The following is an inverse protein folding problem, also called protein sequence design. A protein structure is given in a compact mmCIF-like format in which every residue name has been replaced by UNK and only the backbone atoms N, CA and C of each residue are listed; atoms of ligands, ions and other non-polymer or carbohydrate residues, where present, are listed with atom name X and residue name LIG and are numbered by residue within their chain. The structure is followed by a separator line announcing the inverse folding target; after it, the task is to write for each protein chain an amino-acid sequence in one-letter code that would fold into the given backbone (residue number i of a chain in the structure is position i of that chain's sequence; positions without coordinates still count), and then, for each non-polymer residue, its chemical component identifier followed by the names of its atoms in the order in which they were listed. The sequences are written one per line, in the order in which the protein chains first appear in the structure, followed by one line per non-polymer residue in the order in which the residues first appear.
data_IF_650930031172
#
_entry.id   IF_650930031172
#
_cell.length_a   1.000
_cell.length_b   1.000
_cell.length_c   1.000
_cell.angle_alpha   90.00
_cell.angle_beta   90.00
_cell.angle_gamma   90.00
#
_symmetry.space_group_name_H-M   'P 1'
#
loop_
_entity.id
_entity.type
_entity.pdbx_description
1 polymer ?
#
# COMPACT_ATOMS: atom_id res chain seq x y z
N UNK A 1 -18.90 -9.07 -52.17
CA UNK A 1 -18.44 -9.71 -51.11
C UNK A 1 -17.25 -8.54 -50.51
N UNK A 2 -17.82 -8.25 -49.37
CA UNK A 2 -16.45 -7.43 -48.19
C UNK A 2 -16.27 -7.71 -47.46
N UNK A 3 -14.81 -8.08 -47.56
CA UNK A 3 -14.00 -8.50 -46.28
C UNK A 3 -13.40 -7.82 -45.55
N UNK A 4 -14.47 -7.07 -44.61
CA UNK A 4 -14.22 -6.11 -43.75
C UNK A 4 -14.68 -6.83 -42.38
N UNK A 5 -13.05 -7.35 -42.17
CA UNK A 5 -12.70 -7.59 -40.63
C UNK A 5 -14.15 -7.84 -39.53
N UNK A 6 -14.70 -9.26 -39.38
CA UNK A 6 -14.95 -9.36 -38.11
C UNK A 6 -13.98 -8.93 -37.19
N UNK A 7 -14.02 -7.87 -36.49
CA UNK A 7 -12.86 -7.60 -35.43
C UNK A 7 -13.77 -7.94 -34.40
N UNK A 8 -12.86 -9.48 -33.69
CA UNK A 8 -13.81 -9.94 -32.10
C UNK A 8 -13.45 -8.68 -31.18
N UNK A 9 -14.79 -9.28 -30.66
CA UNK A 9 -14.85 -8.46 -29.29
C UNK A 9 -14.11 -8.78 -28.27
N UNK A 10 -12.74 -8.06 -28.19
CA UNK A 10 -11.63 -8.40 -27.05
C UNK A 10 -12.29 -8.11 -26.20
N UNK A 11 -12.68 -8.61 -24.76
CA UNK A 11 -13.13 -7.83 -23.44
C UNK A 11 -12.20 -7.52 -23.20
N UNK A 12 -12.14 -6.40 -22.87
CA UNK A 12 -10.95 -5.22 -21.97
C UNK A 12 -10.90 -5.98 -20.55
N UNK A 13 -9.23 -6.15 -20.76
CA UNK A 13 -8.85 -6.08 -19.88
C UNK A 13 -7.97 -5.43 -18.53
N UNK A 14 -9.46 -5.40 -17.62
CA UNK A 14 -9.58 -3.74 -16.60
C UNK A 14 -8.09 -3.93 -15.58
N UNK A 15 -7.74 -5.42 -15.07
CA UNK A 15 -6.31 -5.65 -14.51
C UNK A 15 -5.42 -6.64 -14.78
N UNK A 16 -4.30 -5.85 -15.55
CA UNK A 16 -3.26 -7.26 -16.00
C UNK A 16 -2.54 -7.78 -14.70
N UNK A 17 -1.99 -9.25 -15.29
CA UNK A 17 -1.01 -9.84 -14.13
C UNK A 17 0.53 -8.42 -14.17
N UNK A 18 0.81 -7.71 -15.21
CA UNK A 18 1.69 -6.82 -14.71
C UNK A 18 1.17 -5.61 -13.65
N UNK A 19 0.15 -5.15 -13.95
CA UNK A 19 -0.45 -4.12 -12.99
C UNK A 19 -0.81 -5.03 -11.42
N UNK A 20 -1.13 -5.87 -11.64
CA UNK A 20 -1.25 -6.47 -9.85
C UNK A 20 0.25 -6.91 -9.39
N UNK A 21 1.13 -7.33 -10.17
CA UNK A 21 2.69 -7.60 -9.56
C UNK A 21 2.80 -6.01 -8.97
N UNK A 22 3.08 -5.00 -10.07
CA UNK A 22 3.17 -3.43 -9.63
C UNK A 22 2.48 -3.06 -8.26
N UNK A 23 1.17 -3.79 -7.74
CA UNK A 23 0.59 -3.11 -7.29
C UNK A 23 0.87 -4.15 -5.71
N UNK A 24 1.60 -5.20 -5.55
CA UNK A 24 2.20 -6.05 -4.79
C UNK A 24 3.97 -5.63 -4.73
N UNK A 25 4.14 -5.07 -5.27
CA UNK A 25 5.64 -4.66 -5.57
C UNK A 25 5.34 -3.45 -4.67
N UNK A 26 4.65 -2.47 -5.03
CA UNK A 26 4.17 -1.23 -4.30
C UNK A 26 4.22 -1.46 -2.67
N UNK A 27 3.75 -2.50 -2.34
CA UNK A 27 3.78 -2.99 -1.06
C UNK A 27 4.76 -3.94 -0.16
N UNK A 28 5.42 -4.59 -1.16
CA UNK A 28 6.52 -5.26 -0.76
C UNK A 28 8.03 -4.38 -0.97
N UNK A 29 8.26 -3.93 -1.90
CA UNK A 29 9.23 -3.97 -2.09
C UNK A 29 10.08 -2.67 -1.08
N UNK A 30 9.38 -1.83 -0.54
CA UNK A 30 9.66 -0.71 0.37
C UNK A 30 10.67 -1.21 1.60
N UNK A 31 9.78 -2.61 1.80
CA UNK A 31 10.28 -3.23 3.40
C UNK A 31 11.61 -4.11 3.21
N UNK A 32 11.53 -4.39 1.77
CA UNK A 32 12.62 -5.53 1.23
C UNK A 32 13.63 -4.85 0.75
N UNK A 33 14.15 -3.71 0.27
CA UNK A 33 14.95 -3.22 -0.08
C UNK A 33 15.13 -1.79 0.97
N UNK A 34 14.62 -1.61 1.94
CA UNK A 34 14.83 -0.65 2.65
C UNK A 34 14.57 -0.72 3.95
N UNK A 35 14.75 -1.99 4.59
CA UNK A 35 13.78 -2.16 5.89
C UNK A 35 14.01 -0.91 7.12
N UNK A 36 15.47 -0.78 7.15
CA UNK A 36 15.68 0.69 8.22
C UNK A 36 14.78 1.42 8.17
N UNK A 37 15.13 2.27 6.68
CA UNK A 37 14.41 3.42 6.58
C UNK A 37 12.56 3.10 6.36
N UNK A 38 11.94 2.11 6.62
CA UNK A 38 10.41 1.60 6.96
C UNK A 38 10.20 1.25 8.52
N UNK A 39 11.40 1.96 9.28
CA UNK A 39 11.33 0.79 10.61
C UNK A 39 11.15 0.13 11.18
N UNK A 40 11.80 -1.18 10.16
CA UNK A 40 12.26 -2.12 10.45
C UNK A 40 14.08 -2.19 10.78
N UNK A 41 14.14 -2.02 12.00
CA UNK A 41 15.40 -1.87 12.36
C UNK A 41 16.37 -2.97 12.88
N UNK A 42 15.54 -4.07 13.53
CA UNK A 42 16.10 -4.75 13.91
C UNK A 42 15.30 -6.24 13.51
N UNK A 43 14.88 -6.20 12.13
CA UNK A 43 14.68 -7.58 11.61
C UNK A 43 15.88 -8.08 10.50
N UNK A 44 15.60 -9.65 10.58
CA UNK A 44 16.88 -10.58 10.54
C UNK A 44 16.48 -11.17 8.63
N UNK A 45 17.17 -11.20 8.35
CA UNK A 45 16.57 -12.06 6.80
C UNK A 45 15.47 -13.21 6.78
N UNK A 46 15.95 -13.73 8.00
CA UNK A 46 14.71 -15.05 8.18
C UNK A 46 13.02 -14.85 8.17
N UNK A 47 13.62 -13.60 9.07
CA UNK A 47 11.72 -12.59 8.99
C UNK A 47 11.34 -11.79 7.95
N UNK A 48 12.62 -11.58 6.65
CA UNK A 48 12.17 -10.90 5.46
C UNK A 48 11.64 -12.35 5.20
N UNK A 49 12.56 -13.05 4.92
CA UNK A 49 11.70 -14.32 4.00
C UNK A 49 10.43 -14.78 4.35
N UNK A 50 10.34 -14.89 5.85
CA UNK A 50 8.34 -15.04 5.97
C UNK A 50 7.88 -14.00 5.55
N UNK A 51 8.25 -12.53 5.97
CA UNK A 51 7.40 -11.74 5.07
C UNK A 51 7.19 -11.93 3.96
N UNK A 52 8.30 -12.17 2.81
CA UNK A 52 7.91 -12.78 1.31
C UNK A 52 7.03 -13.21 1.08
N UNK A 53 7.37 -14.63 1.92
CA UNK A 53 6.27 -16.12 1.75
C UNK A 53 4.97 -16.18 1.70
N UNK A 54 4.74 -14.98 3.17
CA UNK A 54 3.37 -14.34 3.38
C UNK A 54 2.80 -13.58 2.09
N UNK A 55 3.46 -13.02 1.14
CA UNK A 55 3.07 -11.94 0.18
C UNK A 55 2.86 -12.99 -1.04
N UNK A 56 4.50 -13.75 -1.00
CA UNK A 56 4.08 -14.78 -1.99
C UNK A 56 2.85 -15.59 -2.30
N UNK A 57 2.01 -16.30 -0.93
CA UNK A 57 0.58 -16.57 -1.19
C UNK A 57 -0.31 -15.82 -1.48
N UNK A 58 -0.26 -14.54 -0.60
CA UNK A 58 -1.27 -13.54 -0.96
C UNK A 58 -1.56 -12.97 -2.50
N UNK A 59 -0.11 -12.96 -3.29
CA UNK A 59 -0.63 -12.68 -4.43
C UNK A 59 -1.33 -14.05 -5.40
N UNK A 60 -0.83 -15.38 -4.97
CA UNK A 60 -1.16 -16.09 -5.60
C UNK A 60 -2.66 -16.29 -5.29
N UNK A 61 -2.98 -15.95 -3.82
CA UNK A 61 -4.04 -16.29 -3.70
C UNK A 61 -5.09 -15.09 -4.77
N UNK A 62 -4.67 -14.16 -5.02
CA UNK A 62 -5.29 -12.54 -5.62
C UNK A 62 -4.66 -13.11 -7.25
N UNK A 63 -4.62 -14.13 -7.45
CA UNK A 63 -4.43 -14.69 -9.02
C UNK A 63 -3.32 -14.36 -9.57
N UNK A 64 -2.09 -13.73 -8.97
CA UNK A 64 -0.96 -13.67 -9.54
C UNK A 64 0.05 -15.17 -9.89
N UNK A 65 0.09 -15.07 -10.90
CA UNK A 65 0.86 -16.32 -11.82
C UNK A 65 2.05 -16.60 -10.86
N UNK A 66 2.65 -17.37 -10.66
CA UNK A 66 4.03 -17.71 -9.81
C UNK A 66 5.35 -16.70 -10.61
N UNK A 67 4.94 -17.34 -11.93
CA UNK A 67 6.37 -17.09 -12.65
C UNK A 67 6.52 -15.41 -13.02
N UNK A 68 5.12 -14.49 -12.82
CA UNK A 68 5.09 -13.39 -12.61
C UNK A 68 4.89 -12.81 -10.90
N UNK A 69 4.84 -13.37 -10.00
CA UNK A 69 4.89 -12.93 -9.01
C UNK A 69 6.25 -12.21 -8.39
N UNK A 70 6.39 -11.26 -7.18
CA UNK A 70 7.19 -10.91 -6.76
C UNK A 70 8.13 -11.28 -5.84
N UNK A 71 7.61 -11.98 -5.53
CA UNK A 71 7.89 -12.48 -3.85
C UNK A 71 7.57 -13.92 -4.18
N UNK A 72 7.93 -14.74 -5.16
CA UNK A 72 8.56 -15.78 -5.96
C UNK A 72 9.87 -15.94 -5.77
N UNK A 73 10.23 -17.33 -5.11
CA UNK A 73 11.82 -17.69 -5.18
C UNK A 73 12.77 -17.20 -4.16
N UNK A 74 12.36 -16.52 -3.13
CA UNK A 74 12.86 -16.52 -1.62
C UNK A 74 13.13 -14.93 -1.76
N UNK A 75 14.40 -15.22 -0.85
CA UNK A 75 15.41 -13.37 -0.76
C UNK A 75 15.53 -13.19 -1.62
N UNK A 76 16.65 -13.44 -2.24
CA UNK A 76 17.38 -13.26 -2.92
C UNK A 76 16.65 -12.78 -4.45
N UNK A 77 16.10 -14.20 -4.84
CA UNK A 77 15.63 -13.27 -5.78
C UNK A 77 14.47 -12.38 -6.34
N UNK A 78 13.22 -12.36 -5.06
CA UNK A 78 12.67 -11.51 -4.80
C UNK A 78 13.26 -10.12 -4.57
N UNK A 79 14.33 -10.01 -4.25
CA UNK A 79 15.06 -8.56 -3.79
C UNK A 79 15.78 -8.09 -5.23
N UNK A 80 16.36 -9.00 -5.79
CA UNK A 80 16.87 -8.89 -7.59
C UNK A 80 15.47 -8.46 -8.09
N UNK A 81 14.30 -9.20 -8.18
CA UNK A 81 13.13 -8.71 -8.96
C UNK A 81 12.81 -7.03 -8.65
N UNK A 82 12.78 -6.90 -7.28
CA UNK A 82 12.26 -5.60 -6.56
C UNK A 82 13.00 -4.38 -7.12
N UNK A 83 13.96 -4.60 -7.33
CA UNK A 83 14.70 -3.59 -7.47
C UNK A 83 15.03 -3.39 -9.27
N UNK A 84 15.11 -4.68 -9.87
CA UNK A 84 14.54 -4.50 -11.32
C UNK A 84 13.45 -3.22 -12.21
N UNK A 85 12.28 -4.01 -10.91
CA UNK A 85 11.26 -2.98 -11.66
C UNK A 85 11.39 -1.72 -10.62
N UNK A 86 12.08 -1.53 -9.67
CA UNK A 86 12.59 0.11 -9.35
C UNK A 86 13.47 0.56 -10.03
N UNK A 87 14.16 -0.06 -10.35
CA UNK A 87 14.89 1.06 -11.77
C UNK A 87 14.82 1.22 -12.94
N UNK A 88 13.81 -0.02 -13.83
CA UNK A 88 12.86 0.08 -14.92
C UNK A 88 12.05 0.51 -14.88
N UNK A 89 10.96 0.81 -14.06
CA UNK A 89 9.46 1.09 -14.00
C UNK A 89 8.96 2.78 -13.35
N UNK A 90 9.66 2.44 -11.85
CA UNK A 90 9.45 3.13 -11.00
C UNK A 90 9.89 4.22 -11.17
N UNK A 91 11.13 4.52 -11.36
CA UNK A 91 12.38 5.60 -11.48
C UNK A 91 12.25 6.72 -12.69
N UNK A 92 12.09 5.57 -13.75
CA UNK A 92 11.95 6.72 -14.98
C UNK A 92 10.44 7.16 -15.26
N UNK A 93 9.42 6.62 -14.38
CA UNK A 93 8.26 7.37 -14.77
C UNK A 93 7.80 8.48 -14.02
N UNK A 94 8.82 8.55 -12.19
CA UNK A 94 8.87 9.36 -11.62
C UNK A 94 9.77 10.83 -11.78
N UNK A 95 10.75 10.18 -12.72
CA UNK A 95 11.81 11.44 -13.16
C UNK A 95 11.17 12.25 -14.00
N UNK A 96 10.51 11.28 -14.93
CA UNK A 96 9.59 12.60 -15.69
C UNK A 96 8.34 13.13 -15.41
N UNK A 97 7.90 13.18 -13.91
CA UNK A 97 7.29 13.26 -13.44
C UNK A 97 5.83 13.60 -14.29
N UNK A 98 5.70 12.46 -14.97
CA UNK A 98 4.62 11.74 -15.39
C UNK A 98 3.42 11.16 -14.67
N UNK A 99 2.86 12.39 -13.98
CA UNK A 99 2.42 11.94 -12.46
C UNK A 99 0.85 10.77 -13.16
N UNK A 100 0.49 9.66 -12.46
CA UNK A 100 -0.23 8.86 -12.72
C UNK A 100 -1.67 9.49 -12.49
N UNK A 101 -2.21 9.97 -13.68
CA UNK A 101 -3.45 10.12 -13.55
C UNK A 101 -4.26 11.21 -11.85
N UNK A 102 -4.66 12.41 -12.35
CA UNK A 102 -5.39 13.04 -11.38
C UNK A 102 -6.11 12.49 -10.09
N UNK A 103 -6.75 10.60 -11.12
CA UNK A 103 -6.98 9.95 -9.70
C UNK A 103 -5.78 9.16 -8.98
N UNK A 104 -4.83 8.88 -9.25
CA UNK A 104 -3.89 8.30 -8.32
C UNK A 104 -3.57 9.45 -7.23
N UNK A 105 -3.32 10.54 -7.85
CA UNK A 105 -2.90 11.38 -6.59
C UNK A 105 -4.07 11.77 -5.59
N UNK A 106 -5.50 11.56 -5.93
CA UNK A 106 -6.78 11.80 -5.39
C UNK A 106 -6.65 10.97 -4.07
N UNK A 107 -6.52 9.24 -4.48
CA UNK A 107 -6.33 8.62 -3.83
C UNK A 107 -5.35 8.55 -3.01
N UNK A 108 -3.99 8.80 -3.09
CA UNK A 108 -3.08 8.84 -2.50
C UNK A 108 -3.23 9.71 -1.48
N UNK A 109 -3.95 10.64 -1.42
CA UNK A 109 -4.35 12.37 -0.66
C UNK A 109 -5.57 11.21 0.32
N UNK A 110 -6.45 10.68 -0.03
CA UNK A 110 -7.28 9.93 0.82
C UNK A 110 -6.82 9.14 1.63
N UNK A 111 -5.96 8.36 1.31
CA UNK A 111 -4.80 7.46 2.46
C UNK A 111 -4.17 8.17 3.05
N UNK A 112 -4.03 9.32 2.63
CA UNK A 112 -2.73 10.23 3.88
C UNK A 112 -4.22 11.14 4.69
N UNK A 113 -5.04 11.42 4.23
CA UNK A 113 -6.30 11.61 5.00
C UNK A 113 -6.71 10.44 6.38
N UNK A 114 -7.04 9.11 5.32
CA UNK A 114 -7.34 8.15 6.24
C UNK A 114 -6.42 7.70 7.64
N UNK A 115 -5.01 7.99 7.27
CA UNK A 115 -4.14 7.68 8.30
C UNK A 115 -4.27 8.48 9.96
N UNK A 116 -4.73 9.91 8.88
CA UNK A 116 -4.63 10.91 10.15
C UNK A 116 -5.06 10.83 11.46
N UNK A 117 -6.05 9.53 11.61
CA UNK A 117 -7.18 9.32 13.56
C UNK A 117 -5.93 8.56 13.61
N UNK A 118 -4.71 8.04 13.18
CA UNK A 118 -3.64 6.90 14.15
C UNK A 118 -2.54 8.00 14.16
N UNK A 119 -1.95 8.93 13.03
CA UNK A 119 -1.23 9.92 12.89
C UNK A 119 -1.18 10.78 12.82
N UNK A 120 -1.47 11.85 13.73
CA UNK A 120 -2.54 13.16 12.87
C UNK A 120 -1.15 13.93 12.53
N UNK A 121 0.03 14.00 12.53
CA UNK A 121 1.21 14.53 11.92
C UNK A 121 1.03 14.00 10.90
N UNK A 122 0.93 13.07 9.96
CA UNK A 122 0.99 12.84 8.50
C UNK A 122 0.21 13.40 7.94
N UNK A 123 0.58 13.60 6.22
CA UNK A 123 0.05 14.84 5.67
C UNK A 123 0.51 13.86 4.08
N UNK A 124 0.00 14.09 3.15
CA UNK A 124 0.42 13.64 1.64
C UNK A 124 1.65 14.58 1.65
N UNK A 125 1.97 15.72 1.68
CA UNK A 125 3.02 16.73 1.34
C UNK A 125 4.10 15.86 2.20
N UNK A 126 4.30 15.24 3.50
CA UNK A 126 4.94 15.02 4.35
C UNK A 126 5.38 13.48 3.64
N UNK A 127 4.71 12.62 3.24
CA UNK A 127 4.67 11.31 2.89
C UNK A 127 5.45 11.33 1.34
N UNK A 128 4.79 12.57 0.41
CA UNK A 128 5.23 12.32 -0.97
C UNK A 128 7.21 12.65 -0.67
N UNK A 129 7.27 14.01 0.22
CA UNK A 129 8.61 14.32 0.15
C UNK A 129 9.47 13.34 0.65
N UNK A 130 8.75 12.53 2.09
CA UNK A 130 9.89 11.17 2.76
C UNK A 130 9.98 9.99 1.48
N UNK A 131 8.78 9.64 0.56
CA UNK A 131 9.39 8.74 -0.47
C UNK A 131 9.89 8.87 -1.37
N UNK A 132 10.15 10.41 -1.87
CA UNK A 132 10.76 11.31 -3.29
C UNK A 132 12.24 11.23 -2.41
N UNK A 133 12.73 11.13 -1.40
CA UNK A 133 13.91 11.33 -0.61
C UNK A 133 14.09 9.84 -0.60
N UNK A 134 13.28 8.61 -0.07
CA UNK A 134 13.62 7.37 -0.13
C UNK A 134 14.01 7.13 -1.37
N UNK A 135 13.04 7.22 -2.02
CA UNK A 135 13.88 6.39 -4.05
C UNK A 135 14.92 7.66 -4.48
N UNK A 136 15.58 8.41 -3.67
CA UNK A 136 16.41 9.06 -4.13
C UNK A 136 16.20 10.30 -5.40
N UNK A 137 15.23 11.00 -5.38
CA UNK A 137 14.59 12.22 -6.25
C UNK A 137 14.60 13.22 -6.05
N UNK A 138 15.62 13.87 -7.00
CA UNK A 138 15.33 15.29 -6.79
C UNK A 138 14.64 16.71 -6.79
N UNK A 139 13.70 16.12 -6.45
CA UNK A 139 12.17 16.85 -6.29
C UNK A 139 11.48 17.48 -5.08
N UNK A 140 11.70 18.51 -4.64
CA UNK A 140 10.91 19.21 -3.37
C UNK A 140 10.19 19.58 -3.44
N UNK A 141 9.11 18.41 -2.65
CA UNK A 141 7.80 19.18 -1.91
C UNK A 141 7.81 19.81 -0.73
N UNK A 142 6.88 20.86 -0.75
CA UNK A 142 6.85 22.03 0.36
C UNK A 142 6.17 20.99 1.09
N UNK A 143 6.38 20.91 2.26
CA UNK A 143 5.75 20.55 3.58
C UNK A 143 5.23 22.16 4.47
N UNK A 144 3.43 22.13 4.82
CA UNK A 144 3.28 22.88 5.72
C UNK A 144 4.02 22.49 6.66
N UNK A 145 3.39 21.66 8.07
CA UNK A 145 4.09 21.31 9.15
C UNK A 145 6.07 20.60 9.18
N UNK A 146 6.68 21.41 8.86
CA UNK A 146 8.36 21.08 8.89
C UNK A 146 8.58 20.70 10.18
N UNK A 147 8.06 20.81 11.56
CA UNK A 147 8.53 20.51 12.24
C UNK A 147 7.62 18.85 12.29
N UNK A 148 6.78 18.89 12.49
CA UNK A 148 5.77 17.52 12.66
C UNK A 148 6.59 16.59 11.29
N UNK A 149 6.50 16.99 10.21
CA UNK A 149 7.78 16.11 9.25
C UNK A 149 9.33 15.75 9.89
N UNK A 150 10.01 16.81 10.21
CA UNK A 150 11.14 15.76 10.80
C UNK A 150 11.01 15.07 11.99
N UNK A 151 9.94 15.62 13.18
CA UNK A 151 9.46 14.31 13.99
C UNK A 151 9.06 13.19 13.60
N UNK A 152 8.72 12.97 12.30
CA UNK A 152 8.21 11.50 12.11
C UNK A 152 9.75 10.70 11.66
N UNK A 153 10.45 11.77 10.55
CA UNK A 153 11.77 11.21 10.01
C UNK A 153 12.49 10.81 11.03
N UNK A 154 12.90 11.59 11.99
CA UNK A 154 13.54 11.34 13.37
C UNK A 154 13.19 9.71 13.82
N UNK A 155 11.70 10.07 14.32
CA UNK A 155 10.81 8.95 14.66
C UNK A 155 11.42 7.73 14.20
N UNK A 156 11.24 7.64 12.93
CA UNK A 156 11.65 6.54 11.89
C UNK A 156 12.81 6.03 11.87
N UNK A 157 13.36 7.22 11.56
CA UNK A 157 15.26 6.94 10.92
C UNK A 157 15.96 6.42 12.19
N UNK A 158 16.03 6.91 13.58
CA UNK A 158 16.53 6.78 14.45
C UNK A 158 15.64 6.86 16.07
N UNK A 159 15.03 7.07 16.48
CA UNK A 159 14.29 6.77 17.40
C UNK A 159 14.01 5.23 17.84
N UNK A 160 13.34 4.91 16.58
CA UNK A 160 13.12 2.81 16.12
C UNK A 160 13.94 2.19 16.53
N UNK A 161 15.47 2.48 16.44
CA UNK A 161 16.42 1.28 16.33
C UNK A 161 16.08 1.43 17.88
N UNK A 162 15.89 1.71 18.91
CA UNK A 162 16.03 1.89 20.83
C UNK A 162 14.73 1.35 21.26
N UNK A 163 14.97 -0.13 21.52
CA UNK A 163 13.70 -1.06 21.87
C UNK A 163 12.73 0.05 22.85
N UNK A 164 13.39 0.68 23.74
CA UNK A 164 12.31 1.31 24.36
C UNK A 164 11.01 2.31 23.86
N UNK A 165 11.82 2.76 22.69
CA UNK A 165 11.59 3.81 21.78
C UNK A 165 10.17 3.54 20.87
N UNK A 166 10.40 1.96 20.28
CA UNK A 166 10.19 1.19 19.76
C UNK A 166 8.82 0.52 20.74
N UNK A 167 9.11 0.08 21.76
CA UNK A 167 8.03 -0.37 22.41
C UNK A 167 6.70 0.70 23.09
N UNK A 168 7.17 2.24 23.75
CA UNK A 168 6.36 3.11 23.96
C UNK A 168 5.92 3.57 22.10
N UNK A 169 6.44 3.65 21.34
CA UNK A 169 5.67 3.72 20.11
C UNK A 169 4.30 3.05 19.39
N UNK A 170 4.54 1.55 19.73
CA UNK A 170 3.92 0.32 19.57
C UNK A 170 2.45 0.89 20.58
N UNK A 171 2.78 0.90 21.85
CA UNK A 171 2.36 1.36 23.06
C UNK A 171 0.95 2.55 22.71
N UNK A 172 1.80 3.22 22.27
CA UNK A 172 0.51 4.89 21.81
C UNK A 172 -0.13 4.59 20.80
N UNK A 173 0.61 3.87 19.86
CA UNK A 173 0.00 3.23 18.48
C UNK A 173 -1.39 2.35 18.61
N UNK A 174 -1.52 1.25 19.83
CA UNK A 174 -2.33 0.41 20.67
C UNK A 174 -2.97 1.34 21.45
N UNK A 175 -2.88 2.34 21.85
CA UNK A 175 -3.75 3.78 22.93
C UNK A 175 -4.85 3.96 21.38
N UNK A 176 -4.38 4.22 20.63
CA UNK A 176 -4.21 5.58 19.68
C UNK A 176 -6.18 4.13 19.05
N UNK A 177 -5.07 3.08 18.39
CA UNK A 177 -6.32 2.15 17.51
C UNK A 177 -7.46 1.78 18.82
N UNK A 178 -7.31 1.77 20.03
CA UNK A 178 -8.09 1.64 20.94
C UNK A 178 -9.46 2.66 21.03
N UNK A 179 -8.46 4.13 21.02
CA UNK A 179 -9.76 5.32 21.16
C UNK A 179 -10.51 5.72 20.22
N UNK A 180 -9.85 5.24 18.17
CA UNK A 180 -10.04 4.88 17.28
C UNK A 180 -11.59 3.86 16.88
N UNK A 181 -11.30 2.57 17.74
CA UNK A 181 -12.48 1.97 18.02
C UNK A 181 -13.73 2.22 18.44
N UNK A 182 -13.33 2.61 19.67
CA UNK A 182 -14.63 3.14 20.84
C UNK A 182 -15.25 4.25 19.82
N UNK A 183 -14.46 5.28 19.20
CA UNK A 183 -15.10 6.32 18.02
C UNK A 183 -16.00 5.88 17.47
N UNK A 184 -15.59 4.76 16.58
CA UNK A 184 -16.13 3.73 15.90
C UNK A 184 -17.12 3.79 15.82
N UNK A 185 -17.67 2.88 17.33
CA UNK A 185 -18.45 1.80 17.75
C UNK A 185 -19.75 3.61 18.29
N UNK A 186 -18.99 4.26 18.73
CA UNK A 186 -20.38 5.43 18.91
C UNK A 186 -20.98 6.20 17.93
N UNK A 187 -20.01 6.28 16.56
CA UNK A 187 -20.08 6.68 14.96
C UNK A 187 -21.54 5.30 14.86
N UNK A 188 -20.99 4.29 14.75
CA UNK A 188 -21.61 3.15 14.33
C UNK A 188 -23.32 3.53 15.08
N UNK A 189 -23.61 3.11 16.31
CA UNK A 189 -24.76 3.93 16.99
C UNK A 189 -25.45 4.94 16.25
N UNK A 190 -24.98 5.93 16.33
CA UNK A 190 -25.59 7.14 15.37
C UNK A 190 -25.91 6.94 14.71
N UNK A 191 -25.26 6.33 13.20
CA UNK A 191 -25.56 6.17 11.93
C UNK A 191 -27.22 5.34 12.31
N UNK A 192 -26.42 3.83 13.12
CA UNK A 192 -28.20 2.99 13.34
C UNK A 192 -29.20 3.82 13.66
N UNK A 193 -28.45 5.13 15.03
CA UNK A 193 -30.13 5.51 14.89
C UNK A 193 -30.75 6.24 13.76
N UNK A 194 -29.33 7.24 13.06
CA UNK A 194 -29.65 8.10 11.77
C UNK A 194 -30.53 8.08 10.83
N UNK A 195 -30.33 6.50 10.40
CA UNK A 195 -30.27 5.77 9.11
C UNK A 195 -30.79 4.47 9.58
N UNK A 196 -32.11 4.00 10.51
CA UNK A 196 -32.79 2.77 10.95
C UNK A 196 -33.37 2.38 9.80
N UNK A 197 -33.83 2.58 8.90
CA UNK A 197 -33.74 2.07 7.66
C UNK A 197 -33.37 1.52 7.03
N UNK A 198 -31.85 2.09 6.96
CA UNK A 198 -30.61 1.41 6.18
C UNK A 198 -29.74 0.27 6.89
N UNK A 199 -30.79 -1.05 7.14
CA UNK A 199 -30.42 -2.26 7.32
C UNK A 199 -28.78 -2.65 6.79
N UNK A 200 -27.61 -2.46 7.15
CA UNK A 200 -26.26 -3.51 6.29
C UNK A 200 -26.78 -4.80 6.50
N UNK A 201 -26.76 -5.50 5.29
CA UNK A 201 -26.76 -6.76 5.55
C UNK A 201 -25.47 -7.17 5.59
N UNK A 202 -25.08 -7.97 6.38
CA UNK A 202 -24.28 -8.95 6.30
C UNK A 202 -23.44 -9.63 5.66
N UNK A 203 -24.67 -10.16 4.57
CA UNK A 203 -24.34 -10.89 3.27
C UNK A 203 -24.10 -9.82 2.39
N UNK A 204 -22.90 -10.03 1.71
CA UNK A 204 -22.42 -9.32 0.22
C UNK A 204 -23.93 -9.84 -0.40
N UNK A 205 -24.56 -8.79 -1.19
CA UNK A 205 -25.82 -9.15 -2.30
C UNK A 205 -25.45 -10.43 -3.29
N UNK A 206 -24.32 -10.44 -3.60
CA UNK A 206 -23.56 -11.49 -4.50
C UNK A 206 -23.38 -12.99 -3.46
N UNK A 207 -23.89 -13.66 -3.66
CA UNK A 207 -23.68 -15.36 -3.45
C UNK A 207 -23.28 -15.50 -4.42
N UNK A 208 -21.53 -15.14 -4.56
CA UNK A 208 -21.07 -16.23 -5.59
C UNK A 208 -20.69 -17.48 -5.03
N UNK A 209 -21.26 -18.14 -6.34
CA UNK A 209 -20.87 -20.08 -6.41
C UNK A 209 -19.67 -20.38 -6.86
N UNK A 210 -18.81 -19.33 -7.43
CA UNK A 210 -17.16 -19.43 -7.24
C UNK A 210 -16.49 -18.36 -7.33
N UNK A 211 -15.20 -18.72 -7.13
CA UNK A 211 -14.05 -17.78 -7.32
C UNK A 211 -14.31 -16.97 -8.78
N UNK A 212 -14.53 -17.27 -9.62
CA UNK A 212 -14.19 -17.17 -10.56
C UNK A 212 -15.67 -15.84 -11.38
N UNK A 213 -16.76 -15.92 -10.57
CA UNK A 213 -17.55 -14.76 -10.44
C UNK A 213 -17.31 -13.78 -9.68
N UNK A 214 -16.20 -13.61 -9.05
CA UNK A 214 -15.61 -12.30 -8.55
C UNK A 214 -14.78 -11.67 -9.21
N UNK A 215 -14.51 -12.34 -10.17
CA UNK A 215 -13.13 -11.97 -10.85
C UNK A 215 -13.98 -11.64 -12.60
N UNK A 216 -15.03 -11.98 -12.62
CA UNK A 216 -16.17 -11.51 -14.26
C UNK A 216 -16.48 -9.90 -13.94
N UNK A 217 -16.01 -9.08 -13.03
CA UNK A 217 -16.23 -7.26 -13.27
C UNK A 217 -15.34 -6.87 -13.43
#
# INVERSE_FOLDING_TARGET
MNPDKEKAFVEPIWVSQYEMVLTQWAIVAPFLLYPKRCGMHSVNKQELEKMIYFWQVIGHLLGIEDRFNCCFGGYEQSYAYCQLILERDYKPVLSQLKYPSNIGFEAAKGLAIGLQPLAPIVSLQGLLRYWYRFFGFEHYVPVSNRFGYKSIVYLIETMLQNPFWHWLTALILKCCLFIVTLRQKIIRKRLEKQYANVAYRPTCPFSYKSPKELLAY
#
